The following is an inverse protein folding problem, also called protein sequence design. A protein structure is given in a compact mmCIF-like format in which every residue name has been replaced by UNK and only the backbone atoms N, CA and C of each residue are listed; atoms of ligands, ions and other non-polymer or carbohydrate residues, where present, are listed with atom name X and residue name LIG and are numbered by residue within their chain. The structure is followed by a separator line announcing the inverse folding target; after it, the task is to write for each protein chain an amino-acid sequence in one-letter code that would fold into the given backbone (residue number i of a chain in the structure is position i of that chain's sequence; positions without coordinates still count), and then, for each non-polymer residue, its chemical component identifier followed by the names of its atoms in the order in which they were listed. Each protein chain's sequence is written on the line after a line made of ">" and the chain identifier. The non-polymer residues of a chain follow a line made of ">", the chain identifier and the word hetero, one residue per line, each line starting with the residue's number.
data_IF_196525702396
#
_entry.id   IF_196525702396
#
_cell.length_a   1.000
_cell.length_b   1.000
_cell.length_c   1.000
_cell.angle_alpha   90.00
_cell.angle_beta   90.00
_cell.angle_gamma   90.00
#
_symmetry.space_group_name_H-M   'P 1'
#
loop_
_entity.id
_entity.type
_entity.pdbx_description
1 polymer ?
#
# COMPACT_ATOMS: atom_id res chain seq x y z
N UNK A 1 -25.12 22.52 15.22
CA UNK A 1 -23.99 21.73 14.02
C UNK A 1 -22.69 22.00 14.15
N UNK A 2 -21.47 21.31 13.80
CA UNK A 2 -20.45 21.56 13.76
C UNK A 2 -20.05 21.26 12.51
N UNK A 3 -19.75 22.52 11.69
CA UNK A 3 -19.69 22.76 10.26
C UNK A 3 -17.92 21.93 10.14
N UNK A 4 -18.02 20.02 9.80
CA UNK A 4 -17.20 19.83 9.89
C UNK A 4 -16.43 19.58 8.55
N UNK A 5 -16.06 20.78 7.85
CA UNK A 5 -15.50 21.03 6.69
C UNK A 5 -14.94 19.72 6.04
N UNK A 6 -14.67 18.65 5.37
CA UNK A 6 -14.73 17.54 4.91
C UNK A 6 -13.46 18.12 4.35
N UNK A 7 -11.87 17.96 4.30
CA UNK A 7 -10.99 17.85 3.37
C UNK A 7 -10.98 17.12 2.22
N UNK A 8 -10.90 17.73 1.11
CA UNK A 8 -11.33 16.95 0.00
C UNK A 8 -9.57 16.32 -0.22
N UNK A 9 -9.85 15.07 -1.11
CA UNK A 9 -8.57 14.53 -1.62
C UNK A 9 -8.79 14.45 -2.83
N UNK A 10 -7.60 13.81 -3.68
CA UNK A 10 -7.89 13.63 -4.71
C UNK A 10 -7.92 12.00 -4.99
N UNK A 11 -7.05 11.06 -4.24
CA UNK A 11 -7.13 9.86 -3.90
C UNK A 11 -7.39 9.51 -2.30
N UNK A 12 -7.88 8.94 -1.86
CA UNK A 12 -8.18 8.20 -0.62
C UNK A 12 -7.39 6.41 -0.41
N UNK A 13 -6.39 6.49 0.05
CA UNK A 13 -6.20 4.83 0.30
C UNK A 13 -6.67 4.12 1.57
N UNK A 14 -7.59 3.28 1.59
CA UNK A 14 -8.17 2.73 3.02
C UNK A 14 -6.84 1.28 3.32
N UNK A 15 -5.80 1.71 3.75
CA UNK A 15 -5.17 0.58 4.18
C UNK A 15 -4.11 0.65 4.24
N UNK A 16 -2.83 0.97 5.18
CA UNK A 16 -1.44 1.51 5.09
C UNK A 16 -0.78 0.12 4.89
N UNK A 17 -1.37 -1.13 4.65
CA UNK A 17 -0.45 -1.73 4.31
C UNK A 17 0.87 -1.70 2.56
N UNK A 18 1.78 -2.50 2.38
CA UNK A 18 3.13 -2.92 1.60
C UNK A 18 1.88 -2.29 0.08
N UNK A 19 0.94 -2.87 -0.40
CA UNK A 19 0.00 -2.23 -1.78
C UNK A 19 -0.57 -0.63 -0.87
N UNK A 20 -0.62 -0.63 -0.30
CA UNK A 20 -1.42 0.72 0.13
C UNK A 20 -0.24 1.95 0.31
N UNK A 21 0.67 1.89 1.05
CA UNK A 21 2.39 2.45 0.96
C UNK A 21 2.38 2.81 -0.65
N UNK A 22 2.93 1.44 -1.44
CA UNK A 22 2.76 1.82 -3.37
C UNK A 22 1.61 2.38 -3.18
N UNK A 23 0.41 2.32 -3.76
CA UNK A 23 -0.54 3.57 -4.27
C UNK A 23 -0.71 4.23 -4.08
N UNK A 24 -0.36 4.76 -3.08
CA UNK A 24 -0.22 6.12 -1.87
C UNK A 24 1.13 7.02 -3.29
N UNK A 25 2.15 6.01 -2.47
CA UNK A 25 3.76 6.78 -3.80
C UNK A 25 3.60 7.23 -4.90
N UNK A 26 2.54 6.03 -5.75
CA UNK A 26 2.68 6.55 -7.22
C UNK A 26 1.67 7.53 -7.76
N UNK A 27 0.20 7.34 -6.85
CA UNK A 27 -0.54 8.27 -6.83
C UNK A 27 -0.47 10.03 -6.60
N UNK A 28 0.95 10.19 -5.60
CA UNK A 28 1.37 11.24 -5.25
C UNK A 28 2.59 11.85 -6.26
N UNK A 29 3.21 10.81 -6.62
CA UNK A 29 3.90 10.99 -7.49
C UNK A 29 3.35 11.63 -8.94
N UNK A 30 2.69 11.17 -9.29
CA UNK A 30 1.62 11.56 -10.42
C UNK A 30 0.97 13.15 -10.19
N UNK A 31 1.21 13.62 -9.12
CA UNK A 31 0.65 14.89 -8.61
C UNK A 31 -0.41 15.07 -7.90
N UNK A 32 -1.31 14.13 -7.21
CA UNK A 32 -2.58 13.85 -6.74
C UNK A 32 -2.28 14.43 -5.31
N UNK A 33 -3.36 14.84 -4.42
CA UNK A 33 -3.25 14.78 -3.23
C UNK A 33 -3.87 13.42 -2.52
N UNK A 34 -3.08 12.77 -2.05
CA UNK A 34 -3.04 11.39 -1.21
C UNK A 34 -2.86 11.99 0.28
N UNK A 35 -4.24 10.91 0.93
CA UNK A 35 -4.61 10.11 2.03
C UNK A 35 -4.84 9.07 2.47
N UNK A 36 -3.93 8.77 3.32
CA UNK A 36 -3.52 7.28 3.69
C UNK A 36 -4.33 6.89 4.88
N UNK A 37 -5.66 5.87 4.98
CA UNK A 37 -6.02 5.95 6.55
C UNK A 37 -5.75 4.26 6.86
N UNK A 38 -4.82 4.13 7.99
CA UNK A 38 -4.86 2.97 8.30
C UNK A 38 -5.77 2.64 9.80
N UNK A 39 -5.48 1.46 10.08
CA UNK A 39 -6.24 1.03 11.38
C UNK A 39 -5.23 0.85 12.70
N UNK A 40 -3.84 0.55 12.31
CA UNK A 40 -3.01 0.36 13.04
C UNK A 40 -2.33 1.63 13.62
N UNK A 41 -0.93 1.23 14.53
CA UNK A 41 -0.10 2.70 15.00
C UNK A 41 0.42 3.34 13.56
N UNK A 42 1.07 2.28 12.85
CA UNK A 42 1.90 2.31 12.10
C UNK A 42 1.61 1.76 10.62
N UNK A 43 2.22 2.62 9.54
CA UNK A 43 1.85 1.71 7.96
C UNK A 43 3.11 0.83 7.79
N UNK A 44 2.71 -0.27 6.81
CA UNK A 44 3.61 -1.49 6.47
C UNK A 44 3.86 -2.54 7.82
N UNK A 45 3.15 -2.83 8.78
CA UNK A 45 3.26 -3.47 10.05
C UNK A 45 3.07 -5.21 9.64
N UNK A 46 2.65 -5.58 8.17
CA UNK A 46 2.76 -6.97 8.00
C UNK A 46 4.28 -7.29 6.86
N UNK A 47 4.60 -6.07 6.85
CA UNK A 47 6.10 -5.68 6.05
C UNK A 47 7.27 -6.63 6.90
N UNK A 48 7.20 -6.45 7.91
CA UNK A 48 7.88 -6.67 9.11
C UNK A 48 8.27 -7.82 9.41
N UNK A 49 6.59 -8.28 9.11
CA UNK A 49 6.94 -10.03 9.66
C UNK A 49 7.34 -11.28 8.33
N UNK A 50 7.16 -10.27 6.59
CA UNK A 50 7.85 -11.28 5.60
C UNK A 50 9.27 -11.26 5.79
N UNK A 51 9.41 -12.55 4.54
CA UNK A 51 10.50 -13.06 4.46
C UNK A 51 11.05 -13.22 6.17
N UNK A 52 10.55 -14.08 6.62
CA UNK A 52 11.31 -14.17 7.96
C UNK A 52 11.94 -12.98 8.60
N UNK A 53 11.22 -11.51 8.70
CA UNK A 53 12.27 -10.22 9.28
C UNK A 53 13.19 -9.63 7.62
N UNK A 54 13.03 -10.58 6.99
CA UNK A 54 13.86 -9.92 5.99
C UNK A 54 13.27 -9.35 4.71
N UNK A 55 11.82 -9.34 4.52
CA UNK A 55 10.89 -9.06 3.72
C UNK A 55 11.37 -9.55 2.36
N UNK A 56 10.88 -10.27 1.70
CA UNK A 56 11.59 -10.78 0.46
C UNK A 56 10.21 -9.95 -0.65
N UNK A 57 10.48 -9.29 -1.38
CA UNK A 57 9.72 -8.35 -2.12
C UNK A 57 9.70 -8.41 -3.47
N UNK A 58 10.47 -9.01 -4.37
CA UNK A 58 10.00 -9.68 -5.51
C UNK A 58 10.92 -10.87 -6.19
N UNK A 59 10.76 -11.35 -6.97
CA UNK A 59 11.36 -12.88 -7.35
C UNK A 59 11.63 -12.29 -9.18
N UNK A 60 12.76 -12.59 -9.34
CA UNK A 60 13.38 -13.09 -11.06
C UNK A 60 13.21 -13.95 -11.61
N UNK A 61 12.50 -15.15 -11.38
CA UNK A 61 11.53 -16.05 -12.05
C UNK A 61 9.92 -15.74 -11.56
N UNK A 62 9.17 -15.25 -11.84
CA UNK A 62 7.83 -14.48 -11.61
C UNK A 62 6.66 -15.88 -12.67
N UNK A 63 6.69 -16.47 -12.52
CA UNK A 63 5.60 -17.66 -13.52
C UNK A 63 4.08 -17.13 -13.43
N UNK A 64 2.98 -17.17 -14.05
CA UNK A 64 2.06 -16.91 -13.99
C UNK A 64 1.04 -18.19 -13.56
N UNK A 65 1.60 -19.42 -14.04
CA UNK A 65 1.46 -20.80 -12.97
C UNK A 65 1.39 -20.90 -11.91
N UNK A 66 1.93 -20.11 -11.06
CA UNK A 66 2.06 -19.72 -9.89
C UNK A 66 1.34 -18.89 -9.16
N UNK A 67 0.63 -18.36 -9.09
CA UNK A 67 -0.94 -17.61 -9.38
C UNK A 67 -2.40 -18.38 -9.44
N UNK A 68 -3.60 -18.41 -8.17
CA UNK A 68 -4.35 -19.38 -8.11
C UNK A 68 -5.12 -18.23 -8.17
N UNK A 69 -6.93 -18.53 -8.92
CA UNK A 69 -7.61 -17.70 -8.11
C UNK A 69 -8.05 -16.40 -9.32
N UNK A 70 -7.09 -15.97 -9.88
CA UNK A 70 -7.16 -15.06 -11.12
C UNK A 70 -7.13 -15.31 -12.14
N UNK A 71 -8.30 -14.39 -13.14
CA UNK A 71 -7.86 -14.27 -14.86
C UNK A 71 -6.46 -14.50 -15.22
N UNK A 72 -6.16 -15.09 -16.02
CA UNK A 72 -4.57 -15.21 -16.46
C UNK A 72 -4.63 -14.20 -17.69
N UNK A 73 -5.09 -13.60 -18.29
CA UNK A 73 -5.27 -12.28 -19.55
C UNK A 73 -5.22 -11.18 -18.44
N UNK A 74 -6.56 -10.96 -17.38
CA UNK A 74 -5.85 -9.57 -16.38
C UNK A 74 -4.34 -9.56 -15.66
N UNK A 75 -4.02 -11.53 -15.57
CA UNK A 75 -2.15 -11.41 -14.55
C UNK A 75 -1.66 -10.62 -15.54
N UNK A 76 -1.79 -11.10 -16.85
CA UNK A 76 -0.65 -10.92 -17.87
C UNK A 76 -0.72 -9.52 -18.13
N UNK A 77 -1.82 -8.97 -18.01
CA UNK A 77 -1.87 -7.39 -18.07
C UNK A 77 -0.99 -6.51 -16.60
N UNK A 78 -1.32 -6.76 -15.76
CA UNK A 78 -0.83 -6.40 -14.18
C UNK A 78 0.71 -6.36 -14.55
N UNK A 79 1.17 -7.36 -14.59
CA UNK A 79 2.88 -8.21 -14.86
C UNK A 79 3.26 -6.82 -16.13
N UNK A 80 2.39 -7.07 -17.54
CA UNK A 80 2.97 -5.96 -18.35
C UNK A 80 3.06 -4.18 -18.10
N UNK A 81 2.20 -4.14 -17.04
CA UNK A 81 2.37 -2.72 -16.55
C UNK A 81 3.12 -2.29 -15.32
N UNK A 82 3.46 -3.20 -15.02
CA UNK A 82 4.63 -3.39 -13.89
C UNK A 82 5.03 -4.47 -13.40
N UNK A 83 6.57 -5.07 -13.86
CA UNK A 83 6.92 -6.22 -13.82
C UNK A 83 8.08 -6.00 -12.65
N UNK A 84 8.52 -7.44 -12.22
CA UNK A 84 9.81 -7.65 -11.44
C UNK A 84 10.89 -6.76 -11.67
N UNK A 85 11.34 -6.26 -12.85
CA UNK A 85 12.16 -5.43 -13.03
C UNK A 85 11.78 -3.98 -12.18
N UNK A 86 10.59 -3.81 -12.83
CA UNK A 86 10.22 -2.55 -12.57
C UNK A 86 10.20 -2.24 -10.73
N UNK A 87 9.50 -3.55 -9.87
CA UNK A 87 10.04 -3.56 -8.75
C UNK A 87 11.09 -3.54 -8.10
N UNK A 88 12.68 -4.16 -8.66
CA UNK A 88 13.20 -3.61 -8.29
C UNK A 88 14.37 -2.42 -8.56
N UNK A 89 13.58 -2.04 -9.67
CA UNK A 89 14.43 -0.11 -10.14
C UNK A 89 13.63 0.71 -9.09
N UNK A 90 11.80 0.47 -8.58
CA UNK A 90 11.33 1.20 -7.77
C UNK A 90 12.14 1.60 -6.43
N UNK A 91 12.53 -0.17 -5.96
CA UNK A 91 13.58 -0.06 -4.69
C UNK A 91 14.79 0.53 -4.71
N UNK A 92 15.39 -0.01 -5.82
CA UNK A 92 17.35 0.90 -6.08
C UNK A 92 16.52 2.34 -5.67
N UNK A 93 15.39 3.22 -6.92
CA UNK A 93 15.42 4.50 -6.69
C UNK A 93 14.79 4.74 -5.31
N UNK A 94 14.91 4.01 -4.21
CA UNK A 94 14.36 4.47 -2.52
C UNK A 94 15.66 3.80 -1.55
N UNK A 95 16.77 3.67 -2.90
CA UNK A 95 17.80 3.27 -2.07
C UNK A 95 18.07 1.90 -1.30
N UNK A 96 17.44 1.02 -1.82
CA UNK A 96 17.27 -0.15 -0.99
C UNK A 96 18.19 -1.49 -2.40
N UNK A 97 19.19 -1.48 -1.98
CA UNK A 97 20.11 -2.49 -2.49
C UNK A 97 19.70 -4.24 -2.76
N UNK A 98 19.59 -4.74 -4.11
CA UNK A 98 18.85 -5.88 -3.87
C UNK A 98 20.37 -7.11 -3.42
N UNK A 99 19.79 -7.84 -2.47
CA UNK A 99 20.24 -9.31 -2.15
C UNK A 99 19.58 -10.73 -3.03
N UNK A 100 20.20 -11.37 -4.00
CA UNK A 100 19.11 -12.32 -3.91
C UNK A 100 19.77 -13.77 -3.91
N UNK A 101 18.90 -14.64 -3.49
CA UNK A 101 19.15 -16.01 -3.04
C UNK A 101 17.77 -16.75 -3.41
N UNK A 102 18.14 -17.99 -4.46
CA UNK A 102 17.51 -19.07 -4.85
C UNK A 102 16.58 -18.04 -5.80
N UNK A 103 16.68 -17.06 -6.67
CA UNK A 103 15.40 -15.88 -7.37
C UNK A 103 14.90 -15.36 -6.61
N UNK A 104 14.68 -15.43 -5.02
CA UNK A 104 14.61 -14.06 -4.31
C UNK A 104 14.96 -13.40 -3.96
N UNK A 105 13.91 -12.32 -4.16
CA UNK A 105 15.41 -10.77 -4.08
C UNK A 105 14.89 -10.07 -2.80
N UNK A 106 15.89 -9.71 -1.98
CA UNK A 106 15.28 -9.30 -0.71
C UNK A 106 16.23 -7.88 -0.32
N UNK A 107 16.26 -6.87 0.57
CA UNK A 107 16.97 -5.99 0.92
C UNK A 107 18.33 -6.01 1.21
N UNK A 108 19.28 -5.95 0.71
CA UNK A 108 20.35 -6.33 1.40
C UNK A 108 21.61 -6.21 2.71
N UNK A 109 20.65 -5.49 3.35
CA UNK A 109 20.48 -5.44 4.91
C UNK A 109 19.93 -6.51 5.62
N UNK A 110 19.27 -7.49 4.84
CA UNK A 110 18.41 -8.79 5.18
C UNK A 110 17.92 -7.81 6.26
N UNK A 111 16.81 -6.80 6.54
CA UNK A 111 16.03 -6.55 7.43
C UNK A 111 14.64 -5.98 6.70
N UNK A 112 13.48 -6.51 7.23
CA UNK A 112 12.28 -6.11 6.43
C UNK A 112 12.07 -4.33 6.95
N UNK A 113 12.26 -3.86 8.29
CA UNK A 113 12.64 -2.52 8.47
C UNK A 113 12.87 -1.81 7.53
N UNK A 114 14.73 -1.91 6.56
CA UNK A 114 14.63 -1.21 5.82
C UNK A 114 14.06 -0.48 4.73
N UNK A 115 13.04 -1.65 4.12
CA UNK A 115 12.56 -1.65 3.19
C UNK A 115 10.98 -1.06 3.55
N UNK A 116 10.30 -1.08 4.88
CA UNK A 116 9.30 -0.29 5.35
C UNK A 116 9.68 1.03 5.83
N UNK A 117 11.19 1.27 6.13
CA UNK A 117 11.16 2.71 6.55
C UNK A 117 11.49 3.88 5.11
N UNK A 118 12.41 2.74 3.85
CA UNK A 118 12.40 3.37 2.90
C UNK A 118 10.95 4.08 2.36
N UNK A 119 9.67 3.16 2.14
CA UNK A 119 8.47 3.17 1.89
C UNK A 119 8.06 4.66 2.18
N UNK A 120 8.61 4.77 3.86
CA UNK A 120 7.81 5.89 5.02
C UNK A 120 8.51 6.92 4.40
N UNK A 121 10.00 6.91 4.06
CA UNK A 121 10.28 8.28 3.86
C UNK A 121 10.26 8.42 2.12
N UNK A 122 10.12 8.19 1.63
CA UNK A 122 9.33 8.43 0.43
C UNK A 122 7.75 9.09 0.85
N UNK A 123 6.96 7.94 1.58
CA UNK A 123 5.71 8.80 1.65
C UNK A 123 6.03 10.55 2.22
N UNK A 124 6.77 10.37 2.74
CA UNK A 124 6.90 11.63 4.21
C UNK A 124 7.00 12.91 2.74
N UNK A 125 8.16 12.44 1.88
CA UNK A 125 9.11 13.42 1.12
C UNK A 125 8.03 14.36 0.00
N UNK A 126 6.82 12.90 -0.60
CA UNK A 126 5.61 13.03 -1.30
C UNK A 126 4.42 13.92 -0.15
N UNK A 127 4.86 14.22 0.74
CA UNK A 127 3.76 15.00 1.80
C UNK A 127 2.47 14.28 1.78
N UNK A 128 2.35 13.11 1.53
CA UNK A 128 1.16 11.99 1.56
C UNK A 128 0.72 12.22 3.16
N UNK A 129 -0.48 12.90 3.28
CA UNK A 129 -1.66 12.86 4.24
C UNK A 129 -1.76 11.25 5.02
N UNK A 130 -1.40 11.34 6.38
CA UNK A 130 -1.75 9.97 7.32
C UNK A 130 -2.38 10.23 8.19
N UNK A 131 -3.77 9.68 8.08
CA UNK A 131 -4.54 9.22 9.64
C UNK A 131 -4.68 7.98 10.05
N UNK A 132 -4.01 7.58 11.06
CA UNK A 132 -3.74 6.72 12.24
C UNK A 132 -4.57 6.62 12.64
N UNK A 133 -4.26 5.36 13.37
CA UNK A 133 -5.38 4.41 14.21
C UNK A 133 -7.29 4.81 14.12
N UNK A 134 -7.10 4.37 12.47
CA UNK A 134 -8.58 4.92 12.18
C UNK A 134 -8.94 3.91 11.01
N UNK A 135 -10.38 3.08 11.63
CA UNK A 135 -10.68 2.01 10.60
C UNK A 135 -11.93 2.85 9.61
N UNK A 136 -11.50 2.61 8.42
CA UNK A 136 -12.66 2.78 7.33
C UNK A 136 -13.71 1.51 7.61
N UNK A 137 -15.17 2.62 7.85
CA UNK A 137 -16.34 1.70 7.94
C UNK A 137 -17.37 1.39 6.93
N UNK A 138 -17.60 2.62 6.26
CA UNK A 138 -18.55 2.60 4.93
C UNK A 138 -17.70 3.86 3.95
N UNK A 139 -18.01 3.51 2.42
CA UNK A 139 -17.55 4.45 1.62
C UNK A 139 -18.59 4.61 1.14
N UNK A 140 -19.13 5.18 0.45
CA UNK A 140 -20.23 5.97 -0.05
C UNK A 140 -19.79 6.87 -1.97
N UNK A 141 -20.51 6.46 -3.01
CA UNK A 141 -20.67 7.07 -4.36
C UNK A 141 -21.49 8.14 -3.81
N UNK A 142 -20.86 9.80 -3.86
CA UNK A 142 -21.32 10.95 -3.93
C UNK A 142 -21.14 11.52 -5.34
N UNK A 143 -21.92 12.67 -5.80
CA UNK A 143 -22.11 13.43 -7.03
C UNK A 143 -21.09 14.63 -6.39
N UNK A 144 -19.79 14.70 -6.92
CA UNK A 144 -18.85 14.12 -7.46
C UNK A 144 -18.58 13.26 -6.75
N UNK A 145 -17.63 11.97 -6.69
CA UNK A 145 -16.90 11.32 -5.91
C UNK A 145 -17.15 10.46 -5.00
N UNK A 146 -16.50 10.80 -3.96
CA UNK A 146 -16.64 9.46 -3.10
C UNK A 146 -16.41 10.15 -1.53
N UNK A 147 -17.42 9.51 -0.53
CA UNK A 147 -17.69 9.94 0.98
C UNK A 147 -16.87 8.63 2.07
N UNK A 148 -15.75 8.95 2.25
CA UNK A 148 -15.44 7.51 2.92
C UNK A 148 -15.51 8.15 4.94
N UNK A 149 -16.12 7.31 5.29
CA UNK A 149 -16.54 7.58 6.79
C UNK A 149 -15.80 6.49 7.64
N UNK A 150 -15.21 6.69 8.48
CA UNK A 150 -14.83 6.06 9.96
C UNK A 150 -15.45 5.40 10.93
N UNK A 151 -15.11 4.34 11.74
CA UNK A 151 -15.81 3.70 12.49
C UNK A 151 -15.93 5.05 13.61
N UNK A 152 -15.12 5.68 13.99
CA UNK A 152 -15.68 6.98 15.21
C UNK A 152 -16.34 7.87 14.31
N UNK A 153 -16.59 7.98 13.24
CA UNK A 153 -17.39 9.45 12.40
C UNK A 153 -17.17 10.12 12.10
N UNK A 154 -15.69 10.37 11.92
CA UNK A 154 -15.50 11.59 10.90
C UNK A 154 -15.22 10.95 9.28
N UNK A 155 -14.94 11.72 8.61
CA UNK A 155 -15.70 12.16 7.62
C UNK A 155 -14.56 12.77 6.53
N UNK A 156 -14.17 12.26 4.94
CA UNK A 156 -13.24 12.72 4.13
C UNK A 156 -13.81 12.21 2.76
N UNK A 157 -13.74 13.42 1.72
CA UNK A 157 -13.92 13.39 0.16
C UNK A 157 -13.33 12.84 -0.48
N UNK A 158 -13.23 12.20 -1.57
CA UNK A 158 -11.77 12.18 -2.61
C UNK A 158 -12.32 11.58 -4.34
N UNK A 159 -11.72 12.44 -5.11
CA UNK A 159 -12.10 11.69 -6.46
C UNK A 159 -12.38 10.28 -6.74
N UNK A 160 -11.17 9.63 -5.67
CA UNK A 160 -11.00 8.62 -6.24
C UNK A 160 -10.71 7.31 -4.73
N UNK A 161 -10.87 6.62 -5.06
CA UNK A 161 -10.76 5.58 -3.16
C UNK A 161 -10.19 4.15 -3.77
N UNK A 162 -8.66 4.04 -3.64
CA UNK A 162 -8.37 2.11 -3.23
C UNK A 162 -8.10 1.19 -2.21
N UNK A 163 -8.83 0.43 -2.19
CA UNK A 163 -8.90 -0.23 -1.21
C UNK A 163 -7.85 -1.20 -0.69
N UNK A 164 -7.03 -1.20 -0.01
CA UNK A 164 -5.95 -1.97 -0.02
C UNK A 164 -5.52 -2.21 1.77
N UNK A 165 -7.15 -2.88 2.10
CA UNK A 165 -7.07 -3.33 3.42
C UNK A 165 -6.64 -4.82 3.98
N UNK A 166 -5.72 -5.49 2.50
CA UNK A 166 -5.55 -6.61 3.10
C UNK A 166 -6.74 -7.96 2.86
N UNK A 167 -5.47 -8.79 2.85
CA UNK A 167 -6.50 -11.12 3.16
C UNK A 167 -6.38 -10.96 4.66
N UNK A 168 -6.97 -11.90 5.18
CA UNK A 168 -6.72 -13.01 6.28
C UNK A 168 -5.55 -14.16 6.15
N UNK A 169 -4.75 -13.61 5.28
CA UNK A 169 -3.62 -14.49 5.30
C UNK A 169 -2.68 -13.94 6.15
N UNK A 170 -2.20 -14.73 7.14
CA UNK A 170 -1.03 -14.32 7.97
C UNK A 170 -1.85 -13.68 9.21
N UNK A 171 -2.38 -13.78 10.33
CA UNK A 171 -3.07 -13.11 10.68
C UNK A 171 -2.17 -12.76 11.95
N UNK A 172 -1.67 -11.36 11.88
CA UNK A 172 -0.72 -10.82 12.38
C UNK A 172 -1.65 -10.03 13.62
N UNK A 173 -1.81 -9.95 14.59
CA UNK A 173 -2.48 -8.89 15.38
C UNK A 173 -2.59 -7.64 15.05
N UNK A 174 -4.00 -7.45 14.82
CA UNK A 174 -4.33 -6.01 13.94
C UNK A 174 -4.31 -5.78 11.99
N UNK A 175 -4.43 -7.37 11.89
CA UNK A 175 -4.74 -7.62 10.55
C UNK A 175 -5.76 -8.69 10.46
N UNK A 176 -6.81 -7.57 10.07
CA UNK A 176 -8.50 -8.70 10.23
C UNK A 176 -9.02 -9.43 8.66
N UNK A 177 -8.35 -8.54 7.85
CA UNK A 177 -8.60 -9.20 6.73
C UNK A 177 -10.25 -8.81 6.04
N UNK A 178 -10.77 -7.94 6.00
CA UNK A 178 -11.93 -7.27 5.86
C UNK A 178 -12.04 -6.55 5.17
#
# INVERSE_FOLDING_TARGET
>A
MKNTSSRGYDVIVAGGGAAGMMAAIFAARAGASVLVIEFNDRLGKKILATGNGKCNYTNRAIDLHNYYGADRAFLEQVFAAFSEQDTEDFFRGLGIEPYEQEGLLYPRSKQAKSVQEALLQEIQRLSVTLVMEKQVKRIEMTDPGFLVTTADKETFTAGSVILTCGGKASAIRGSRGD
#
